data_IF_275780292568
#
_entry.id   IF_275780292568
#
_cell.length_a   1.000
_cell.length_b   1.000
_cell.length_c   1.000
_cell.angle_alpha   90.00
_cell.angle_beta   90.00
_cell.angle_gamma   90.00
#
_symmetry.space_group_name_H-M   'P 1'
#
loop_
_entity.id
_entity.type
_entity.pdbx_description
1 polymer ?
#
# COMPACT_ATOMS: atom_id res chain seq x y z
N UNK A 1 4.95 12.85 2.37
CA UNK A 1 4.27 11.82 2.25
C UNK A 1 4.57 11.42 4.21
N UNK A 2 3.64 10.64 4.78
CA UNK A 2 2.99 10.67 6.55
C UNK A 2 3.19 9.55 6.85
N UNK A 3 3.51 9.16 7.94
CA UNK A 3 3.40 7.48 8.24
C UNK A 3 1.88 7.32 8.38
N UNK A 4 0.89 8.14 8.45
CA UNK A 4 -0.67 7.64 7.95
C UNK A 4 -0.71 7.15 6.70
N UNK A 5 -0.79 7.88 5.44
CA UNK A 5 -0.43 7.70 4.56
C UNK A 5 0.45 6.54 3.47
N UNK A 6 1.28 5.90 4.88
CA UNK A 6 1.80 4.52 4.62
C UNK A 6 1.20 3.57 5.35
N UNK A 7 0.51 3.56 6.31
CA UNK A 7 -0.38 2.45 7.04
C UNK A 7 0.10 2.09 8.51
N UNK A 8 0.88 3.24 8.66
CA UNK A 8 1.47 3.07 10.47
C UNK A 8 1.76 3.73 11.23
N UNK A 9 0.21 4.27 11.36
CA UNK A 9 -0.89 5.06 12.20
C UNK A 9 -0.17 4.34 13.69
N UNK A 10 -0.19 3.07 13.52
CA UNK A 10 -0.17 2.35 15.03
C UNK A 10 1.12 2.15 15.65
N UNK A 11 2.50 2.77 14.85
CA UNK A 11 3.80 3.10 15.80
C UNK A 11 3.75 4.69 15.84
N UNK A 12 2.67 5.59 15.60
CA UNK A 12 3.22 6.86 16.27
C UNK A 12 2.53 6.77 17.23
N UNK A 13 3.52 7.47 18.12
CA UNK A 13 3.35 7.13 19.65
C UNK A 13 3.04 8.59 20.25
N UNK A 14 2.30 9.55 19.62
CA UNK A 14 2.28 11.02 19.98
C UNK A 14 2.26 11.38 21.83
N UNK A 15 2.11 10.32 22.74
CA UNK A 15 2.26 10.57 24.29
C UNK A 15 3.02 10.17 24.77
N UNK A 16 4.54 10.31 23.78
CA UNK A 16 5.61 9.70 24.13
C UNK A 16 6.37 11.09 24.87
N UNK A 17 6.06 12.14 24.76
CA UNK A 17 6.52 13.35 25.03
C UNK A 17 6.70 14.12 23.53
N UNK A 18 7.65 15.22 23.82
CA UNK A 18 7.89 15.49 22.41
C UNK A 18 8.84 14.94 21.49
N UNK A 19 8.90 15.02 20.13
CA UNK A 19 9.59 14.95 19.62
C UNK A 19 9.28 15.47 18.19
N UNK A 20 10.66 15.12 16.89
CA UNK A 20 10.43 16.57 15.49
C UNK A 20 9.68 15.48 14.89
N UNK A 21 8.63 16.66 14.33
CA UNK A 21 7.29 16.41 13.52
C UNK A 21 6.28 16.02 14.48
N UNK A 22 6.08 15.93 15.66
CA UNK A 22 4.55 16.02 16.27
C UNK A 22 3.61 17.08 16.35
N UNK A 23 3.99 18.07 16.25
CA UNK A 23 2.87 18.63 16.20
C UNK A 23 2.57 18.66 14.64
N UNK A 24 2.95 18.66 13.62
CA UNK A 24 2.40 17.78 12.39
C UNK A 24 1.73 16.63 12.03
N UNK A 25 2.16 15.79 13.19
CA UNK A 25 1.86 14.08 12.73
C UNK A 25 0.20 14.47 13.70
N UNK A 26 0.49 15.40 14.49
CA UNK A 26 -1.04 15.54 15.62
C UNK A 26 -2.06 16.37 14.68
N UNK A 27 -1.97 17.11 14.17
CA UNK A 27 -2.65 17.96 12.71
C UNK A 27 -3.28 17.02 11.79
N UNK A 28 -2.49 16.10 11.70
CA UNK A 28 -3.02 14.87 11.11
C UNK A 28 -3.58 13.71 11.11
N UNK A 29 -3.79 13.43 12.48
CA UNK A 29 -4.16 12.48 13.11
C UNK A 29 -5.19 12.21 12.83
N UNK A 30 -6.46 12.95 12.71
CA UNK A 30 -7.85 12.83 12.07
C UNK A 30 -8.00 13.30 10.85
N UNK A 31 -7.26 13.34 9.53
CA UNK A 31 -6.77 13.63 8.34
C UNK A 31 -7.26 12.60 8.01
N UNK A 32 -8.23 12.56 6.25
CA UNK A 32 -7.85 11.06 5.73
C UNK A 32 -6.45 11.62 4.80
N UNK A 33 -5.36 10.19 4.71
CA UNK A 33 -4.52 10.94 3.79
C UNK A 33 -5.05 10.78 2.67
N UNK A 34 -4.68 11.77 1.75
CA UNK A 34 -4.93 12.01 0.46
C UNK A 34 -4.29 10.52 -0.85
N UNK A 35 -3.32 9.97 -0.26
CA UNK A 35 -3.01 8.51 -1.02
C UNK A 35 -2.78 7.93 0.33
N UNK A 36 -3.06 6.64 0.05
CA UNK A 36 -2.75 5.48 0.93
C UNK A 36 -1.96 3.90 0.43
N UNK A 37 -1.03 4.14 1.13
CA UNK A 37 0.06 2.43 0.63
C UNK A 37 -1.35 1.19 0.38
N UNK A 38 -1.33 0.57 -0.62
CA UNK A 38 -2.02 -0.52 -0.36
C UNK A 38 -1.33 -1.76 -1.39
N UNK A 39 -1.63 -2.81 -0.65
CA UNK A 39 -0.96 -3.69 -1.94
C UNK A 39 -1.77 -4.61 -3.01
N UNK A 40 -1.30 -5.03 -4.01
CA UNK A 40 -1.49 -5.35 -5.33
C UNK A 40 -1.08 -6.58 -5.30
N UNK A 41 -1.76 -7.69 -6.05
CA UNK A 41 -1.90 -8.70 -6.29
C UNK A 41 -2.28 -8.84 -7.70
N UNK A 42 -1.11 -9.02 -8.81
CA UNK A 42 -1.45 -9.41 -10.33
C UNK A 42 -1.72 -10.82 -10.45
N UNK A 43 -2.24 -10.87 -11.95
CA UNK A 43 -2.24 -12.08 -12.41
C UNK A 43 -0.93 -12.60 -12.82
N UNK A 44 -0.79 -14.16 -13.30
CA UNK A 44 0.83 -14.34 -13.29
C UNK A 44 1.01 -13.92 -14.66
N UNK A 45 2.28 -13.63 -14.12
CA UNK A 45 3.28 -13.10 -15.93
C UNK A 45 4.19 -11.48 -15.42
N UNK A 46 4.27 -10.94 -15.86
CA UNK A 46 4.91 -9.56 -15.77
C UNK A 46 5.14 -9.15 -14.60
N UNK A 47 6.11 -8.84 -13.84
CA UNK A 47 6.49 -8.58 -12.47
C UNK A 47 6.63 -6.77 -12.30
N UNK A 48 5.60 -6.24 -11.37
CA UNK A 48 5.96 -4.99 -11.36
C UNK A 48 6.91 -4.47 -10.85
N UNK A 49 8.07 -3.45 -11.30
CA UNK A 49 8.48 -2.72 -10.70
C UNK A 49 8.32 -1.25 -10.05
N UNK A 50 9.27 -1.01 -8.97
CA UNK A 50 9.33 0.57 -8.63
C UNK A 50 9.00 1.64 -10.20
N UNK A 51 8.32 2.70 -9.52
CA UNK A 51 8.43 3.57 -10.72
C UNK A 51 7.16 3.37 -11.78
N UNK A 52 6.40 2.28 -11.90
CA UNK A 52 5.45 2.06 -12.66
C UNK A 52 4.03 2.86 -12.04
N UNK A 53 3.29 3.41 -13.06
CA UNK A 53 1.96 3.80 -12.53
C UNK A 53 0.67 3.01 -13.12
N UNK A 54 0.22 3.13 -11.57
CA UNK A 54 -1.28 2.83 -11.34
C UNK A 54 -2.29 3.61 -12.12
N UNK A 55 -3.60 3.16 -12.50
CA UNK A 55 -4.15 3.28 -13.25
C UNK A 55 -5.61 2.83 -12.74
N UNK A 56 -6.37 3.71 -12.55
CA UNK A 56 -8.11 3.49 -12.01
C UNK A 56 -9.39 4.48 -12.70
N UNK A 57 -9.96 3.38 -13.43
CA UNK A 57 -11.05 4.34 -14.41
C UNK A 57 -10.46 4.87 -15.39
N UNK A 58 -9.34 4.72 -15.84
CA UNK A 58 -8.77 5.12 -17.17
C UNK A 58 -7.78 6.42 -16.56
N UNK A 59 -7.66 7.13 -15.26
CA UNK A 59 -6.89 7.84 -14.95
C UNK A 59 -6.02 7.29 -13.95
N UNK A 60 -4.89 8.10 -13.99
CA UNK A 60 -3.29 7.73 -13.44
C UNK A 60 -3.80 8.31 -12.10
N UNK A 61 -3.53 7.20 -11.14
CA UNK A 61 -4.22 7.48 -9.43
C UNK A 61 -3.02 7.26 -8.42
N UNK A 62 -1.80 6.93 -8.98
CA UNK A 62 -0.81 6.39 -8.14
C UNK A 62 0.37 5.78 -9.07
N UNK A 63 1.56 5.39 -8.00
CA UNK A 63 2.68 4.94 -8.41
C UNK A 63 3.04 3.39 -7.77
N UNK A 64 3.35 2.25 -8.32
CA UNK A 64 4.21 1.33 -7.43
C UNK A 64 5.66 1.62 -6.23
N UNK A 65 5.38 1.25 -5.66
CA UNK A 65 6.64 1.62 -4.76
C UNK A 65 7.65 0.79 -4.79
N UNK A 66 7.39 -0.64 -4.67
CA UNK A 66 7.99 -2.12 -4.72
C UNK A 66 7.27 -3.21 -5.11
N UNK A 67 7.78 -4.01 -5.62
CA UNK A 67 6.90 -5.01 -6.76
C UNK A 67 8.08 -6.17 -6.93
N UNK A 68 7.33 -7.29 -6.13
CA UNK A 68 8.34 -9.02 -6.93
C UNK A 68 7.42 -9.80 -7.04
N UNK A 69 8.05 -10.90 -7.35
CA UNK A 69 7.42 -12.38 -7.65
C UNK A 69 7.09 -13.10 -6.02
N UNK A 70 6.37 -13.44 -5.42
CA UNK A 70 5.86 -13.86 -4.58
C UNK A 70 5.98 -15.79 -4.81
N UNK A 71 6.97 -16.45 -4.37
CA UNK A 71 7.09 -18.32 -4.58
C UNK A 71 5.94 -18.38 -3.76
N UNK A 72 5.66 -17.75 -2.62
CA UNK A 72 4.34 -18.56 -1.64
C UNK A 72 3.19 -18.49 -2.39
N UNK A 73 3.01 -17.57 -2.93
CA UNK A 73 1.43 -17.00 -3.39
C UNK A 73 1.71 -17.31 -4.81
N UNK A 74 3.02 -17.75 -5.51
CA UNK A 74 2.92 -18.24 -6.79
C UNK A 74 2.28 -17.14 -8.03
N UNK A 75 2.52 -15.68 -7.61
CA UNK A 75 1.75 -14.56 -8.33
C UNK A 75 2.51 -13.31 -8.13
N UNK A 76 3.04 -12.32 -8.88
CA UNK A 76 3.65 -11.33 -8.52
C UNK A 76 2.45 -10.16 -8.17
N UNK A 77 3.58 -9.37 -7.08
CA UNK A 77 2.57 -8.68 -5.65
C UNK A 77 3.27 -7.62 -5.88
N UNK A 78 2.83 -6.20 -5.42
CA UNK A 78 3.27 -5.33 -5.53
C UNK A 78 2.87 -4.20 -4.16
N UNK A 79 3.27 -3.41 -3.47
CA UNK A 79 2.91 -2.19 -3.11
C UNK A 79 3.02 -0.93 -3.80
N UNK A 80 2.08 -0.33 -3.15
CA UNK A 80 1.69 1.17 -4.72
C UNK A 80 1.28 2.13 -3.40
N UNK A 81 1.56 3.83 -3.28
CA UNK A 81 0.69 4.69 -3.18
C UNK A 81 0.08 4.99 -3.98
N UNK A 82 -1.46 4.92 -3.84
CA UNK A 82 -2.96 5.11 -4.78
C UNK A 82 -3.61 6.03 -3.51
N UNK A 83 -4.40 7.04 -5.04
CA UNK A 83 -5.46 7.69 -4.60
C UNK A 83 -6.34 7.49 -3.39
N UNK A 84 -7.17 7.79 -2.28
CA UNK A 84 -7.77 6.85 -1.28
C UNK A 84 -9.07 6.22 -1.77
N UNK A 85 -9.41 6.80 -3.14
CA UNK A 85 -10.99 7.14 -3.96
C UNK A 85 -10.19 5.33 -4.46
N UNK A 86 -9.06 5.02 -4.85
CA UNK A 86 -8.84 3.86 -5.54
C UNK A 86 -8.21 2.80 -4.05
N UNK A 87 -7.99 3.28 -3.07
CA UNK A 87 -7.60 2.10 -2.13
C UNK A 87 -8.39 1.26 -1.64
N UNK A 88 -9.37 1.21 -2.29
CA UNK A 88 -10.31 -0.17 -1.28
C UNK A 88 -10.18 -1.26 -1.68
N UNK A 89 -10.06 -2.33 -0.69
CA UNK A 89 -10.13 -3.69 -1.21
C UNK A 89 -10.54 -3.87 -1.95
N UNK A 90 -10.20 -4.68 -2.82
CA UNK A 90 -11.09 -5.83 -3.95
C UNK A 90 -11.28 -4.95 -5.21
N UNK A 91 -10.45 -3.40 -5.00
CA UNK A 91 -10.90 -2.56 -6.70
C UNK A 91 -9.82 -3.51 -7.33
N UNK A 92 -10.23 -3.31 -9.18
CA UNK A 92 -9.53 -3.38 -9.97
C UNK A 92 -8.82 -2.21 -10.42
N UNK A 93 -7.22 -2.71 -10.55
CA UNK A 93 -6.59 -1.28 -11.14
C UNK A 93 -5.42 -2.02 -12.46
N UNK A 94 -5.05 -0.88 -13.37
CA UNK A 94 -3.91 -1.28 -14.18
C UNK A 94 -2.45 -0.88 -13.79
N UNK A 95 -1.61 -2.20 -13.90
CA UNK A 95 -0.27 -1.21 -13.92
C UNK A 95 0.13 -1.13 -15.05
N UNK A 96 0.76 0.15 -15.71
CA UNK A 96 1.49 0.31 -17.48
C UNK A 96 2.76 -0.26 -16.87
N UNK A 97 3.20 -1.86 -17.49
CA UNK A 97 4.73 -1.97 -17.40
C UNK A 97 5.27 -2.37 -18.63
N UNK A 98 6.24 -1.22 -18.74
CA UNK A 98 6.31 -0.96 -20.04
C UNK A 98 5.25 -0.69 -20.99
N UNK A 99 5.03 -1.82 -22.20
CA UNK A 99 4.57 -1.43 -23.32
C UNK A 99 3.01 -2.69 -23.01
N UNK A 100 2.92 -3.27 -22.37
CA UNK A 100 1.87 -4.17 -21.36
C UNK A 100 1.31 -3.19 -20.21
N UNK A 101 -0.12 -3.23 -20.51
CA UNK A 101 -1.11 -3.15 -19.60
C UNK A 101 -1.24 -4.75 -18.62
N UNK A 102 -0.87 -4.31 -17.60
CA UNK A 102 -1.76 -5.69 -16.23
C UNK A 102 -2.40 -5.08 -15.53
N UNK A 103 -3.55 -6.13 -15.49
CA UNK A 103 -4.83 -5.95 -14.23
C UNK A 103 -3.84 -6.42 -12.91
N UNK A 104 -4.36 -5.65 -11.87
CA UNK A 104 -3.96 -6.38 -10.57
C UNK A 104 -5.10 -6.05 -9.58
N UNK A 105 -5.57 -6.05 -8.29
CA UNK A 105 -6.40 -6.26 -7.64
C UNK A 105 -5.91 -5.77 -6.49
N UNK A 106 -6.43 -4.65 -5.75
CA UNK A 106 -6.27 -4.53 -4.57
C UNK A 106 -6.70 -4.85 -2.99
N UNK A 107 -5.38 -5.70 -2.93
CA UNK A 107 -5.47 -6.31 -1.04
C UNK A 107 -5.26 -5.86 -0.05
N UNK A 108 -5.79 -6.30 1.02
CA UNK A 108 -5.38 -6.34 2.27
C UNK A 108 -4.16 -6.68 2.63
N UNK A 109 -2.99 -5.35 3.38
CA UNK A 109 -1.41 -6.29 4.35
C UNK A 109 -2.32 -6.96 4.97
N UNK A 110 -1.06 -8.21 5.88
CA UNK A 110 0.01 -8.27 4.67
C UNK A 110 -0.32 -9.50 3.67
N UNK A 111 0.49 -9.66 2.74
CA UNK A 111 -0.33 -10.42 1.41
C UNK A 111 -0.13 -11.93 2.38
N UNK A 112 0.96 -12.30 3.19
CA UNK A 112 0.69 -13.86 3.82
C UNK A 112 0.52 -13.52 5.52
N UNK A 113 0.14 -14.76 6.05
CA UNK A 113 -0.27 -14.32 7.54
C UNK A 113 1.25 -14.34 8.23
N UNK A 114 0.87 -13.56 9.18
CA UNK A 114 2.41 -13.06 10.12
C UNK A 114 2.46 -14.96 10.81
N UNK A 115 3.29 -14.75 10.90
CA UNK A 115 3.48 -16.71 11.80
C UNK A 115 4.34 -15.90 13.22
N UNK A 116 3.96 -15.18 13.63
CA UNK A 116 4.64 -14.68 14.89
C UNK A 116 3.67 -15.18 15.97
N UNK A 117 4.21 -15.27 17.26
CA UNK A 117 3.44 -16.06 18.20
C UNK A 117 2.57 -14.87 18.91
N UNK A 118 1.60 -15.11 18.41
CA UNK A 118 0.44 -13.94 19.42
C UNK A 118 0.37 -13.96 21.02
N UNK A 119 0.72 -12.74 21.19
CA UNK A 119 0.70 -12.39 23.06
C UNK A 119 -0.54 -12.62 23.22
N UNK A 120 -0.97 -14.18 23.97
CA UNK A 120 -2.12 -14.02 24.29
C UNK A 120 -2.11 -13.27 25.74
N UNK A 121 -3.22 -12.33 25.56
CA UNK A 121 -2.88 -11.34 27.36
C UNK A 121 -3.53 -12.37 27.92
N UNK A 122 -2.07 -12.19 28.81
CA UNK A 122 -2.84 -13.11 30.82
C UNK A 122 -3.56 -11.32 31.12
#
# INVERSE_FOLDING_TARGET
MTPYAAGLGRVVRLDKGDFVGRNALLALRDVEPARKLVGLAFAPGAVPRAGFRVRYDGAEVGEIASGTFSPTLRRPIATAYVRSDAAAPGAEVKVAIRETVVSARVVSLPFVPHRTKRRTEC
#
